data_IF_601505181825
#
_entry.id   IF_601505181825
#
_cell.length_a   1.000
_cell.length_b   1.000
_cell.length_c   1.000
_cell.angle_alpha   90.00
_cell.angle_beta   90.00
_cell.angle_gamma   90.00
#
_symmetry.space_group_name_H-M   'P 1'
#
loop_
_entity.id
_entity.type
_entity.pdbx_description
1 polymer ?
#
# COMPACT_ATOMS: atom_id res chain seq x y z
N UNK A 1 4.85 -49.85 31.74
CA UNK A 1 4.20 -48.97 30.88
C UNK A 1 4.46 -47.62 30.57
N UNK A 2 5.51 -47.68 29.72
CA UNK A 2 6.05 -45.75 29.74
C UNK A 2 6.38 -45.47 28.28
N UNK A 3 4.88 -44.24 28.09
CA UNK A 3 4.72 -43.28 26.74
C UNK A 3 5.57 -42.30 26.87
N UNK A 4 6.71 -43.21 25.71
CA UNK A 4 7.17 -41.73 24.87
C UNK A 4 6.43 -41.06 23.77
N UNK A 5 6.22 -39.23 24.31
CA UNK A 5 5.80 -38.42 23.69
C UNK A 5 6.86 -37.87 22.71
N UNK A 6 6.66 -38.24 21.35
CA UNK A 6 7.69 -37.61 20.42
C UNK A 6 7.43 -35.90 20.44
N UNK A 7 8.22 -35.31 20.50
CA UNK A 7 8.29 -33.70 20.09
C UNK A 7 7.80 -33.19 18.42
N UNK A 8 7.12 -32.44 18.20
CA UNK A 8 6.77 -32.25 16.84
C UNK A 8 7.89 -31.22 17.22
N UNK A 9 8.48 -31.31 16.25
CA UNK A 9 9.49 -29.71 16.17
C UNK A 9 8.46 -29.13 14.71
N UNK A 10 8.16 -28.01 15.01
CA UNK A 10 7.75 -27.18 13.97
C UNK A 10 8.50 -26.49 13.42
N UNK A 11 8.53 -26.99 12.09
CA UNK A 11 9.57 -26.29 11.41
C UNK A 11 8.55 -24.55 10.66
N UNK A 12 8.84 -23.69 11.41
CA UNK A 12 7.85 -21.98 11.28
C UNK A 12 8.25 -21.90 9.77
N UNK A 13 6.61 -21.83 8.54
CA UNK A 13 6.98 -22.00 7.08
C UNK A 13 7.83 -21.01 6.53
N UNK A 14 8.38 -21.37 5.25
CA UNK A 14 8.55 -20.17 4.11
C UNK A 14 7.92 -19.39 4.43
N UNK A 15 8.11 -18.07 4.24
CA UNK A 15 7.80 -16.96 3.80
C UNK A 15 6.28 -17.55 2.02
N UNK A 16 5.79 -17.65 2.23
CA UNK A 16 4.15 -17.73 1.27
C UNK A 16 3.88 -16.73 0.50
N UNK A 17 4.55 -15.92 -0.11
CA UNK A 17 4.60 -15.06 -1.18
C UNK A 17 3.06 -14.70 -1.52
N UNK A 18 1.78 -13.87 -1.00
CA UNK A 18 0.85 -13.89 -1.76
C UNK A 18 0.96 -14.51 -2.89
N UNK A 19 0.16 -15.24 -3.65
CA UNK A 19 0.18 -15.07 -5.45
C UNK A 19 -0.41 -13.90 -5.90
N UNK A 20 0.01 -13.04 -6.87
CA UNK A 20 -0.52 -11.94 -6.98
C UNK A 20 -2.19 -12.48 -7.62
N UNK A 21 -2.87 -12.50 -6.51
CA UNK A 21 -4.68 -12.99 -7.10
C UNK A 21 -4.72 -12.29 -7.70
N UNK A 22 -4.78 -12.28 -9.18
CA UNK A 22 -5.50 -12.20 -10.81
C UNK A 22 -6.85 -12.79 -10.36
N UNK A 23 -7.85 -12.21 -9.66
CA UNK A 23 -9.83 -12.52 -9.21
C UNK A 23 -9.83 -11.89 -11.09
N UNK A 24 -9.27 -12.71 -11.86
CA UNK A 24 -10.28 -13.04 -12.99
C UNK A 24 -11.60 -12.61 -12.48
N UNK A 25 -12.09 -11.46 -12.91
CA UNK A 25 -13.51 -10.70 -12.84
C UNK A 25 -14.62 -11.77 -13.79
N UNK A 26 -14.64 -12.46 -13.29
CA UNK A 26 -15.64 -13.16 -14.42
C UNK A 26 -17.11 -12.17 -14.73
N UNK A 27 -17.21 -12.04 -15.92
CA UNK A 27 -18.03 -11.28 -17.17
C UNK A 27 -18.86 -12.11 -16.53
N UNK A 28 -19.78 -11.21 -15.75
CA UNK A 28 -21.47 -11.03 -15.93
C UNK A 28 -22.04 -10.22 -16.64
N UNK A 29 -22.60 -10.42 -17.97
CA UNK A 29 -23.23 -9.35 -18.75
C UNK A 29 -24.37 -8.79 -18.21
N UNK A 30 -24.64 -7.68 -17.22
CA UNK A 30 -25.24 -6.97 -17.00
C UNK A 30 -26.21 -6.25 -18.24
N UNK A 31 -26.66 -6.94 -19.36
CA UNK A 31 -26.57 -5.85 -20.41
C UNK A 31 -28.55 -5.94 -20.68
N UNK A 32 -29.04 -6.34 -19.63
CA UNK A 32 -30.85 -6.17 -19.72
C UNK A 32 -31.01 -4.82 -19.02
N UNK A 33 -30.54 -4.15 -17.68
CA UNK A 33 -31.42 -3.06 -17.56
C UNK A 33 -30.78 -1.43 -17.51
N UNK A 34 -29.24 -1.85 -18.08
CA UNK A 34 -28.83 -0.60 -18.52
C UNK A 34 -29.70 -0.03 -19.43
N UNK A 35 -30.32 -0.40 -20.53
CA UNK A 35 -31.04 -0.23 -21.49
C UNK A 35 -32.32 0.47 -21.50
N UNK A 36 -32.71 0.67 -20.24
CA UNK A 36 -33.95 1.14 -19.92
C UNK A 36 -33.87 2.70 -19.54
N UNK A 37 -32.98 3.54 -19.40
CA UNK A 37 -32.79 4.53 -19.30
C UNK A 37 -32.45 5.72 -19.79
N UNK A 38 -32.11 5.26 -21.17
CA UNK A 38 -31.59 5.87 -22.31
C UNK A 38 -32.17 7.16 -22.68
N UNK A 39 -33.71 7.52 -21.94
CA UNK A 39 -34.16 8.48 -21.91
C UNK A 39 -33.37 10.33 -22.40
N UNK A 40 -32.49 10.17 -22.57
CA UNK A 40 -31.66 11.62 -22.56
C UNK A 40 -31.01 11.90 -23.88
N UNK A 41 -31.39 12.99 -24.35
CA UNK A 41 -31.30 13.45 -25.20
C UNK A 41 -29.37 13.74 -25.84
N UNK A 42 -28.77 12.94 -26.75
CA UNK A 42 -27.69 13.75 -27.24
C UNK A 42 -27.06 14.39 -26.10
N UNK A 43 -26.39 14.68 -25.07
CA UNK A 43 -25.67 15.19 -24.61
C UNK A 43 -24.54 14.51 -24.55
N UNK A 44 -23.68 15.30 -24.95
CA UNK A 44 -21.90 14.93 -24.60
C UNK A 44 -21.77 14.51 -23.31
N UNK A 45 -21.27 13.29 -23.49
CA UNK A 45 -20.98 12.87 -22.02
C UNK A 45 -19.28 13.53 -21.53
N UNK A 46 -19.42 13.86 -20.30
CA UNK A 46 -17.94 13.67 -19.89
C UNK A 46 -17.14 12.21 -19.61
N UNK A 47 -15.75 12.40 -19.56
CA UNK A 47 -15.35 11.22 -18.23
C UNK A 47 -15.82 10.79 -17.73
N UNK A 48 -16.04 12.06 -16.50
CA UNK A 48 -16.45 11.42 -14.83
C UNK A 48 -18.38 10.83 -15.39
N UNK A 49 -18.75 11.31 -16.16
CA UNK A 49 -20.25 10.56 -16.77
C UNK A 49 -19.99 8.94 -16.69
N UNK A 50 -18.97 8.77 -17.86
CA UNK A 50 -18.49 7.61 -17.66
C UNK A 50 -17.79 6.94 -16.77
N UNK A 51 -17.16 6.92 -15.87
CA UNK A 51 -16.51 6.49 -14.37
C UNK A 51 -18.10 6.39 -13.52
N UNK A 52 -19.03 7.05 -13.79
CA UNK A 52 -19.96 6.93 -13.28
C UNK A 52 -20.72 5.81 -13.16
N UNK A 53 -20.98 5.33 -14.28
CA UNK A 53 -21.72 3.95 -15.04
C UNK A 53 -20.94 2.98 -15.34
N UNK A 54 -19.37 3.20 -15.37
CA UNK A 54 -18.34 2.26 -15.13
C UNK A 54 -17.17 2.14 -13.76
N UNK A 55 -17.65 2.69 -12.83
CA UNK A 55 -16.84 2.34 -11.51
C UNK A 55 -15.61 1.76 -11.37
N UNK A 56 -15.48 0.54 -12.47
CA UNK A 56 -14.69 -0.48 -12.20
C UNK A 56 -13.72 -0.23 -13.16
N UNK A 57 -13.71 0.65 -14.05
CA UNK A 57 -12.68 1.12 -15.28
C UNK A 57 -12.13 2.29 -14.97
N UNK A 58 -12.82 2.86 -13.55
CA UNK A 58 -11.86 4.04 -12.97
C UNK A 58 -10.02 3.66 -12.71
N UNK A 59 -9.37 4.59 -13.12
CA UNK A 59 -7.88 4.79 -12.52
C UNK A 59 -7.74 4.83 -10.99
N UNK A 60 -7.61 3.50 -10.44
CA UNK A 60 -7.35 3.69 -9.33
C UNK A 60 -6.15 3.96 -8.45
N UNK A 61 -5.57 4.29 -7.77
CA UNK A 61 -3.82 4.71 -7.55
C UNK A 61 -3.52 3.11 -6.99
N UNK A 62 -2.70 2.92 -5.90
CA UNK A 62 -2.21 2.23 -5.19
C UNK A 62 -3.07 1.90 -4.09
N UNK A 63 -3.65 0.75 -3.95
CA UNK A 63 -3.99 0.22 -2.41
C UNK A 63 -3.67 -0.46 -1.30
N UNK A 64 -4.68 0.92 -0.01
CA UNK A 64 -3.64 1.05 0.90
C UNK A 64 -3.50 -0.35 1.50
N UNK A 65 -3.59 -1.37 1.00
CA UNK A 65 -3.28 -2.88 1.27
C UNK A 65 -1.25 -2.87 1.39
N UNK A 66 -1.35 -2.41 -0.03
CA UNK A 66 0.29 -2.32 -0.41
C UNK A 66 0.66 -1.63 0.58
N UNK A 67 0.75 -0.68 0.35
CA UNK A 67 1.40 0.47 1.09
C UNK A 67 1.24 0.54 2.61
N UNK A 68 0.26 -0.57 3.50
CA UNK A 68 0.36 -1.25 4.34
C UNK A 68 1.25 -2.32 4.60
N UNK A 69 1.46 -3.12 3.38
CA UNK A 69 2.99 -4.03 3.30
C UNK A 69 4.15 -2.83 3.52
N UNK A 70 4.26 -2.35 2.51
CA UNK A 70 5.70 -1.68 2.81
C UNK A 70 5.73 -0.77 4.48
N UNK A 71 5.20 -0.18 4.92
CA UNK A 71 4.85 0.50 6.33
C UNK A 71 4.91 -0.95 7.28
N UNK A 72 4.33 -2.07 7.26
CA UNK A 72 4.25 -3.11 8.25
C UNK A 72 6.22 -3.64 7.65
N UNK A 73 7.26 -3.80 6.61
CA UNK A 73 8.41 -4.27 6.31
C UNK A 73 9.49 -3.12 7.23
N UNK A 74 8.63 -2.00 6.94
CA UNK A 74 9.86 -0.62 7.48
C UNK A 74 9.59 -0.60 9.08
N UNK A 75 8.30 -1.02 9.53
CA UNK A 75 8.23 -1.42 11.22
C UNK A 75 8.77 -2.44 11.59
N UNK A 76 8.77 -3.77 11.04
CA UNK A 76 9.63 -4.83 11.18
C UNK A 76 11.24 -4.54 11.40
N UNK A 77 11.59 -3.97 10.30
CA UNK A 77 12.80 -3.66 10.69
C UNK A 77 13.42 -2.64 11.55
N UNK A 78 12.76 -1.70 11.96
CA UNK A 78 13.05 -0.94 13.28
C UNK A 78 12.81 -1.20 14.46
N UNK A 79 11.89 -2.52 14.71
CA UNK A 79 11.41 -3.47 15.68
C UNK A 79 12.59 -4.58 15.68
N UNK A 80 13.09 -5.32 14.87
CA UNK A 80 14.39 -5.46 14.87
C UNK A 80 15.51 -4.95 15.28
N UNK A 81 15.90 -3.51 14.67
CA UNK A 81 17.22 -2.82 15.37
C UNK A 81 16.68 -2.68 16.46
N UNK A 82 16.02 -2.11 17.19
CA UNK A 82 15.50 -1.81 19.09
C UNK A 82 15.70 -2.95 19.55
N UNK A 83 15.30 -4.35 19.08
CA UNK A 83 15.70 -5.45 19.86
C UNK A 83 16.91 -5.99 19.99
N UNK A 84 17.59 -5.42 18.93
CA UNK A 84 19.37 -5.99 18.76
C UNK A 84 20.16 -5.17 19.55
N UNK A 85 19.64 -3.75 19.53
CA UNK A 85 20.10 -2.59 20.76
C UNK A 85 19.98 -2.91 21.77
N UNK A 86 18.63 -3.37 22.28
CA UNK A 86 18.57 -3.22 23.83
C UNK A 86 19.03 -5.10 24.41
N UNK A 87 18.84 -6.41 23.51
CA UNK A 87 19.94 -7.63 23.83
C UNK A 87 21.19 -7.29 24.09
N UNK A 88 22.22 -5.93 23.47
CA UNK A 88 23.26 -5.66 23.62
C UNK A 88 23.43 -5.13 25.03
N UNK A 89 22.74 -4.85 25.71
CA UNK A 89 22.74 -4.34 26.78
C UNK A 89 21.71 -4.91 27.78
N UNK A 90 20.96 -5.78 27.84
CA UNK A 90 20.47 -6.66 28.46
C UNK A 90 20.21 -8.00 27.57
N UNK A 91 21.29 -8.99 27.76
CA UNK A 91 21.07 -10.42 27.35
C UNK A 91 19.57 -11.11 28.20
N UNK A 92 18.72 -11.85 27.40
CA UNK A 92 17.57 -12.77 27.31
C UNK A 92 16.50 -11.11 27.28
N UNK A 93 16.71 -10.11 27.21
CA UNK A 93 15.16 -9.32 27.08
C UNK A 93 14.96 -9.22 25.49
N UNK A 94 13.55 -9.57 25.31
CA UNK A 94 12.90 -9.37 24.25
C UNK A 94 12.15 -7.37 24.16
N UNK A 95 12.37 -7.28 22.97
CA UNK A 95 11.45 -5.73 23.09
C UNK A 95 9.71 -6.14 23.21
N UNK A 96 9.72 -6.91 22.48
CA UNK A 96 8.16 -7.25 22.50
C UNK A 96 7.46 -7.56 24.31
N UNK A 97 8.03 -7.90 24.84
CA UNK A 97 8.01 -8.11 26.45
C UNK A 97 8.05 -6.89 26.93
N UNK A 98 9.17 -6.20 26.91
CA UNK A 98 9.51 -4.62 26.99
C UNK A 98 8.44 -3.76 26.96
N UNK A 99 7.83 -4.24 25.30
CA UNK A 99 6.59 -2.54 25.49
C UNK A 99 5.32 -3.12 25.89
N UNK A 100 4.84 -4.64 25.85
CA UNK A 100 3.45 -4.91 26.01
C UNK A 100 3.55 -4.41 27.53
N UNK A 101 4.05 -4.10 28.60
CA UNK A 101 4.12 -3.31 30.24
C UNK A 101 4.08 -2.62 30.40
N UNK A 102 4.39 -1.58 28.94
CA UNK A 102 4.13 -0.16 28.79
C UNK A 102 2.89 0.38 28.48
N UNK A 103 1.97 -0.62 27.50
CA UNK A 103 0.59 -0.31 27.49
C UNK A 103 -0.28 -0.68 28.99
N UNK A 104 0.29 -1.53 29.42
CA UNK A 104 -0.20 -1.97 30.81
C UNK A 104 0.54 -1.29 31.69
N UNK A 105 0.41 0.12 31.61
CA UNK A 105 0.27 1.13 32.96
C UNK A 105 0.01 0.78 34.23
N UNK A 106 0.70 0.13 35.00
CA UNK A 106 0.59 -0.56 36.52
C UNK A 106 0.55 -2.35 36.52
N UNK A 107 1.06 -3.06 36.71
CA UNK A 107 1.64 -3.87 37.93
C UNK A 107 2.86 -4.80 37.58
N UNK A 108 3.96 -3.70 37.76
CA UNK A 108 4.89 -5.36 37.61
C UNK A 108 6.22 -5.01 38.88
N UNK A 109 5.66 -5.40 39.90
CA UNK A 109 6.61 -5.37 41.39
C UNK A 109 8.07 -5.99 40.91
N UNK A 110 8.84 -5.18 40.06
CA UNK A 110 9.91 -5.89 40.43
C UNK A 110 10.76 -4.67 40.79
N UNK A 111 11.28 -4.56 42.02
CA UNK A 111 12.41 -3.85 42.70
C UNK A 111 13.28 -2.91 41.76
N UNK A 112 13.35 -1.83 41.62
CA UNK A 112 14.03 -0.77 40.87
C UNK A 112 15.43 -1.18 41.38
N UNK A 113 16.41 -1.43 40.18
CA UNK A 113 17.22 -0.73 39.92
C UNK A 113 16.92 -0.73 38.12
N UNK A 114 16.35 -1.48 37.40
CA UNK A 114 16.56 -2.03 35.74
C UNK A 114 15.61 -0.84 34.78
N UNK A 115 15.04 -0.85 35.34
CA UNK A 115 13.99 0.30 34.24
C UNK A 115 14.08 1.47 34.13
N UNK A 116 14.92 1.95 35.21
CA UNK A 116 15.44 3.47 34.91
C UNK A 116 16.56 3.67 33.64
N UNK A 117 17.06 2.79 33.46
CA UNK A 117 18.28 2.43 32.19
C UNK A 117 17.30 2.55 31.07
N UNK A 118 16.25 2.01 30.68
CA UNK A 118 15.35 1.96 29.59
C UNK A 118 14.53 3.10 29.42
N UNK A 119 14.38 3.69 30.39
CA UNK A 119 13.74 5.39 30.11
C UNK A 119 14.88 6.27 29.46
N UNK A 120 16.43 6.53 30.55
CA UNK A 120 17.01 7.11 30.70
C UNK A 120 17.91 6.70 29.33
N UNK A 121 18.36 5.81 29.07
CA UNK A 121 19.23 5.41 27.57
C UNK A 121 18.93 5.63 26.31
N UNK A 122 17.27 5.64 26.65
CA UNK A 122 16.25 5.91 25.37
C UNK A 122 15.84 7.66 24.70
N UNK A 123 16.13 8.35 25.65
CA UNK A 123 16.35 9.80 25.86
C UNK A 123 17.47 10.36 24.89
N UNK A 124 16.69 10.69 23.32
CA UNK A 124 16.99 11.26 22.09
C UNK A 124 17.87 12.56 22.69
N UNK A 125 19.01 13.13 22.63
CA UNK A 125 19.14 14.15 22.35
C UNK A 125 19.35 14.72 21.19
N UNK A 126 17.92 15.59 20.96
CA UNK A 126 17.25 15.82 19.66
C UNK A 126 16.39 15.87 19.47
N UNK A 127 15.73 14.98 19.74
CA UNK A 127 13.86 14.27 19.67
C UNK A 127 13.54 14.27 20.61
N UNK A 128 13.02 14.73 21.00
CA UNK A 128 12.29 14.34 22.57
C UNK A 128 11.25 13.26 22.92
N UNK A 129 11.32 11.92 22.31
CA UNK A 129 10.85 11.03 21.79
C UNK A 129 11.56 10.09 22.24
N UNK A 130 10.75 8.79 22.63
CA UNK A 130 11.78 7.48 22.97
C UNK A 130 11.41 6.76 21.84
N UNK A 131 12.71 5.95 21.67
CA UNK A 131 12.89 4.47 20.74
C UNK A 131 10.83 3.94 20.77
N UNK A 132 10.58 3.46 22.23
CA UNK A 132 9.26 3.14 22.48
C UNK A 132 8.34 3.79 21.87
N UNK A 133 7.96 4.95 22.06
CA UNK A 133 7.18 6.02 21.50
C UNK A 133 7.03 6.15 20.03
N UNK A 134 8.42 6.15 19.44
CA UNK A 134 8.40 5.95 18.34
C UNK A 134 7.70 4.58 17.45
N UNK A 135 8.20 4.05 18.17
CA UNK A 135 7.34 2.11 17.67
C UNK A 135 6.20 1.99 17.51
N UNK A 136 5.82 2.41 18.97
CA UNK A 136 4.36 2.28 19.91
C UNK A 136 3.36 3.57 18.51
N UNK A 137 3.75 4.18 18.32
CA UNK A 137 3.42 5.30 17.26
C UNK A 137 3.20 4.62 15.74
N UNK A 138 4.65 4.07 15.12
CA UNK A 138 4.27 3.35 13.68
C UNK A 138 3.53 2.78 13.63
N UNK A 139 3.18 1.67 15.03
CA UNK A 139 2.32 0.55 14.82
C UNK A 139 1.02 0.74 15.17
N UNK A 140 0.61 2.11 15.82
CA UNK A 140 -0.84 2.44 15.24
C UNK A 140 -1.21 3.12 14.39
N UNK A 141 -0.40 3.28 13.63
CA UNK A 141 -0.62 3.85 12.42
C UNK A 141 -0.54 3.00 11.40
N UNK A 142 0.25 1.57 11.36
CA UNK A 142 0.55 0.58 10.69
C UNK A 142 -0.94 -0.35 11.20
N UNK A 143 -1.58 -0.33 12.55
CA UNK A 143 -3.12 -0.97 12.51
C UNK A 143 -4.27 -0.95 11.41
N UNK A 144 -4.42 0.00 11.60
CA UNK A 144 -5.10 0.62 9.88
C UNK A 144 -4.74 0.62 8.42
N UNK A 145 -4.28 -0.70 8.15
CA UNK A 145 -4.16 -1.10 7.03
C UNK A 145 -5.03 -0.52 5.87
N UNK A 146 -6.04 -0.40 6.22
CA UNK A 146 -7.37 0.31 5.14
C UNK A 146 -7.30 1.53 5.19
N UNK A 147 -6.56 2.36 5.65
CA UNK A 147 -6.62 3.54 5.83
C UNK A 147 -5.06 4.43 5.30
N UNK A 148 -4.02 3.67 5.30
CA UNK A 148 -2.74 3.93 4.66
C UNK A 148 -2.74 4.88 3.79
N UNK A 149 -2.14 5.85 4.14
CA UNK A 149 -2.13 6.84 2.52
C UNK A 149 -0.26 6.84 2.19
N UNK A 150 -0.01 7.58 1.00
CA UNK A 150 1.60 7.69 1.43
C UNK A 150 2.05 8.62 1.96
N UNK A 151 1.17 9.66 2.77
CA UNK A 151 1.89 10.42 3.63
C UNK A 151 1.98 9.63 5.00
N UNK A 152 0.78 8.88 5.38
CA UNK A 152 0.78 7.77 6.77
C UNK A 152 2.02 7.33 6.35
N UNK A 153 2.72 6.29 5.12
CA UNK A 153 3.51 5.87 5.04
C UNK A 153 4.91 6.32 4.89
N UNK A 154 5.07 7.54 4.61
CA UNK A 154 6.25 8.17 4.66
C UNK A 154 6.76 8.47 6.57
N UNK A 155 5.60 8.99 6.94
CA UNK A 155 5.87 8.95 8.61
C UNK A 155 6.16 8.01 9.66
N UNK A 156 5.90 6.41 8.96
CA UNK A 156 6.01 5.19 9.24
C UNK A 156 7.95 5.58 9.48
N UNK A 157 7.96 5.15 7.73
CA UNK A 157 9.42 5.33 7.52
C UNK A 157 10.69 6.21 7.87
N UNK A 158 10.27 7.55 8.35
CA UNK A 158 10.50 8.28 9.04
C UNK A 158 10.70 8.03 10.70
N UNK A 159 10.23 7.39 11.41
CA UNK A 159 9.71 7.06 12.74
C UNK A 159 10.93 5.42 12.44
N UNK A 160 10.43 4.74 11.59
CA UNK A 160 11.62 3.69 11.76
C UNK A 160 13.13 3.82 10.78
N UNK A 161 13.48 4.81 10.60
CA UNK A 161 14.97 5.30 10.04
C UNK A 161 15.24 6.23 11.42
N UNK A 162 14.76 6.71 12.37
CA UNK A 162 14.82 7.46 13.53
C UNK A 162 15.25 6.41 15.04
N UNK A 163 14.58 5.41 14.55
CA UNK A 163 14.41 3.99 15.97
C UNK A 163 16.29 3.28 15.35
N UNK A 164 16.46 3.07 14.02
CA UNK A 164 17.85 2.64 13.60
C UNK A 164 18.83 3.72 13.66
N UNK A 165 18.87 4.88 13.72
CA UNK A 165 19.81 6.04 14.35
C UNK A 165 19.69 6.06 15.77
N UNK A 166 18.93 5.64 16.32
CA UNK A 166 19.29 5.88 17.80
C UNK A 166 19.48 4.17 18.35
N UNK A 167 19.01 3.40 17.55
CA UNK A 167 19.69 1.51 17.40
C UNK A 167 21.17 2.10 17.23
N UNK A 168 21.95 2.76 16.43
CA UNK A 168 23.24 3.22 16.23
C UNK A 168 23.45 2.04 15.17
N UNK A 169 22.28 1.20 14.58
CA UNK A 169 22.35 0.45 13.07
C UNK A 169 22.19 1.71 11.81
N UNK A 170 23.43 1.81 11.27
CA UNK A 170 23.62 2.37 10.21
C UNK A 170 23.64 1.87 8.93
N UNK A 171 23.80 0.43 8.91
CA UNK A 171 23.19 -0.48 7.54
C UNK A 171 21.62 -0.33 7.50
N UNK A 172 20.79 -0.60 8.23
CA UNK A 172 19.39 -0.74 8.26
C UNK A 172 18.67 0.74 8.56
N UNK A 173 19.47 1.71 8.71
CA UNK A 173 19.05 3.10 8.29
C UNK A 173 19.19 3.49 7.16
N UNK A 174 20.89 3.44 6.65
CA UNK A 174 20.41 3.55 5.15
C UNK A 174 19.64 3.14 4.42
N UNK A 175 19.73 1.92 4.38
CA UNK A 175 18.54 0.81 3.92
C UNK A 175 17.51 1.33 3.98
N UNK A 176 16.92 1.89 4.63
CA UNK A 176 15.48 2.50 5.20
C UNK A 176 15.48 3.97 4.42
N UNK A 177 16.71 4.38 4.51
CA UNK A 177 16.95 5.80 3.99
C UNK A 177 16.28 6.00 1.90
N UNK A 178 17.23 4.74 1.87
CA UNK A 178 17.15 4.51 0.18
C UNK A 178 15.78 3.82 -0.17
N UNK A 179 15.09 2.67 0.72
CA UNK A 179 14.35 2.38 -0.02
C UNK A 179 12.79 3.79 0.52
N UNK A 180 13.27 4.55 1.63
CA UNK A 180 12.01 5.64 1.46
C UNK A 180 12.18 6.99 0.57
N UNK A 181 13.69 6.76 -0.09
CA UNK A 181 13.28 8.11 -1.39
C UNK A 181 12.60 7.39 -2.40
N UNK A 182 12.76 5.70 -2.64
CA UNK A 182 12.08 4.91 -3.98
C UNK A 182 10.65 5.32 -3.47
N UNK A 183 10.15 4.85 -2.34
CA UNK A 183 8.40 4.49 -1.87
C UNK A 183 8.16 6.01 -2.12
N UNK A 184 8.91 7.10 -1.97
CA UNK A 184 7.79 8.26 -1.71
C UNK A 184 7.38 8.60 -3.33
N UNK A 185 8.31 8.58 -3.55
CA UNK A 185 8.56 8.85 -5.35
C UNK A 185 7.69 8.61 -6.71
N UNK A 186 7.50 7.00 -5.93
CA UNK A 186 6.92 6.39 -6.74
C UNK A 186 5.38 6.92 -6.43
N UNK A 187 4.18 6.63 -5.84
CA UNK A 187 3.21 6.94 -6.04
C UNK A 187 2.76 8.72 -6.60
N UNK A 188 3.76 9.31 -6.90
CA UNK A 188 3.58 10.81 -7.43
C UNK A 188 3.84 10.21 -8.60
N UNK A 189 4.91 9.73 -9.69
CA UNK A 189 5.21 9.31 -10.85
C UNK A 189 3.79 8.68 -11.32
N UNK A 190 2.83 7.56 -10.67
CA UNK A 190 2.05 6.96 -10.89
C UNK A 190 0.48 7.91 -11.37
N UNK A 191 0.39 8.94 -10.20
CA UNK A 191 -0.52 10.02 -10.51
C UNK A 191 -0.11 10.87 -11.57
N UNK A 192 1.17 11.29 -12.08
CA UNK A 192 1.65 11.84 -13.29
C UNK A 192 1.07 11.19 -14.58
N UNK A 193 1.15 10.10 -14.41
CA UNK A 193 0.70 8.95 -15.32
C UNK A 193 -0.57 8.92 -15.18
N UNK A 194 -1.37 8.53 -14.26
CA UNK A 194 -2.93 9.01 -14.37
C UNK A 194 -3.34 9.85 -15.25
N UNK A 195 -2.78 11.37 -14.68
CA UNK A 195 -3.34 12.70 -15.52
C UNK A 195 -2.92 12.45 -17.10
N UNK A 196 -2.12 11.91 -17.37
CA UNK A 196 -1.85 12.21 -18.78
C UNK A 196 -2.56 11.00 -19.50
N UNK A 197 -3.15 9.94 -18.88
CA UNK A 197 -3.92 8.76 -19.89
C UNK A 197 -5.26 9.52 -19.55
N UNK A 198 -5.55 10.07 -18.93
CA UNK A 198 -6.75 10.78 -18.30
C UNK A 198 -6.93 11.90 -18.99
N UNK A 199 -6.19 12.81 -19.59
CA UNK A 199 -6.29 14.16 -20.49
C UNK A 199 -5.88 12.89 -22.16
N UNK A 200 -5.41 11.73 -22.12
CA UNK A 200 -5.52 11.18 -23.72
C UNK A 200 -6.80 11.09 -23.81
N UNK A 201 -7.37 10.13 -22.69
CA UNK A 201 -8.98 9.12 -22.59
C UNK A 201 -9.92 10.65 -23.34
N UNK A 202 -9.80 11.55 -22.50
CA UNK A 202 -10.79 12.70 -22.75
C UNK A 202 -10.73 12.86 -24.63
N UNK A 203 -9.48 13.48 -24.92
CA UNK A 203 -9.24 13.92 -26.44
C UNK A 203 -9.89 12.46 -27.07
N UNK A 204 -9.66 11.64 -26.58
CA UNK A 204 -10.09 10.13 -27.51
C UNK A 204 -11.66 9.71 -27.37
N UNK A 205 -12.40 10.36 -26.54
CA UNK A 205 -13.43 10.89 -26.27
C UNK A 205 -14.41 11.54 -27.02
N UNK A 206 -13.65 12.93 -27.19
CA UNK A 206 -14.03 14.36 -27.64
C UNK A 206 -13.75 13.63 -29.32
N UNK A 207 -12.95 12.67 -29.99
CA UNK A 207 -12.42 12.87 -30.86
C UNK A 207 -13.80 11.46 -31.66
N UNK A 208 -13.89 10.50 -30.95
CA UNK A 208 -15.04 9.52 -30.86
C UNK A 208 -16.25 10.27 -30.81
N UNK A 209 -16.77 11.20 -30.08
CA UNK A 209 -18.28 12.07 -30.03
C UNK A 209 -18.14 12.73 -31.05
N UNK A 210 -17.01 13.68 -31.67
CA UNK A 210 -17.19 14.31 -32.80
C UNK A 210 -17.25 13.12 -34.21
N UNK A 211 -16.69 12.13 -34.21
CA UNK A 211 -16.64 11.21 -35.66
C UNK A 211 -18.65 10.49 -35.31
N UNK A 212 -19.22 10.09 -34.21
CA UNK A 212 -20.72 9.82 -34.45
C UNK A 212 -21.63 11.23 -34.61
N UNK A 213 -21.36 12.67 -34.72
CA UNK A 213 -22.03 13.16 -34.74
C UNK A 213 -21.85 13.73 -36.31
N UNK A 214 -20.97 13.46 -36.52
CA UNK A 214 -20.83 13.38 -38.32
C UNK A 214 -21.25 12.20 -39.43
N UNK A 215 -21.52 11.04 -38.40
CA UNK A 215 -22.40 10.13 -39.17
C UNK A 215 -23.70 10.36 -40.04
N UNK A 216 -24.42 10.06 -40.89
CA UNK A 216 -25.26 10.38 -41.72
C UNK A 216 -26.38 9.95 -40.95
N UNK A 217 -27.60 10.89 -41.12
CA UNK A 217 -28.77 10.29 -40.13
C UNK A 217 -29.59 9.34 -40.52
N UNK A 218 -29.11 8.11 -41.22
CA UNK A 218 -29.87 6.80 -41.96
C UNK A 218 -30.12 5.94 -41.12
N UNK A 219 -28.75 6.38 -39.81
CA UNK A 219 -28.69 4.96 -39.02
C UNK A 219 -30.02 4.63 -37.71
N UNK A 220 -30.77 3.42 -37.98
CA UNK A 220 -31.72 2.66 -36.90
C UNK A 220 -30.80 3.40 -35.42
N UNK A 221 -32.04 4.38 -34.60
CA UNK A 221 -31.28 4.82 -33.11
C UNK A 221 -31.09 3.87 -32.40
N UNK A 222 -31.13 2.76 -32.45
CA UNK A 222 -30.83 1.58 -31.27
C UNK A 222 -29.96 1.27 -31.71
N UNK A 223 -29.81 0.97 -33.00
CA UNK A 223 -28.24 0.60 -33.09
C UNK A 223 -26.96 1.03 -33.26
N UNK A 224 -27.34 3.01 -33.36
CA UNK A 224 -26.59 4.11 -32.57
C UNK A 224 -25.90 4.43 -31.41
N UNK A 225 -27.02 4.22 -30.58
CA UNK A 225 -26.96 3.96 -29.22
C UNK A 225 -26.26 2.84 -28.92
N UNK A 226 -26.09 1.64 -29.18
CA UNK A 226 -25.65 0.80 -28.53
C UNK A 226 -23.77 0.57 -29.53
N UNK A 227 -23.49 1.18 -30.77
CA UNK A 227 -22.31 1.85 -31.25
C UNK A 227 -21.45 2.78 -29.82
N UNK A 228 -22.47 3.80 -29.65
CA UNK A 228 -21.75 4.64 -29.09
C UNK A 228 -21.29 4.36 -27.71
N UNK A 229 -22.07 3.27 -26.94
CA UNK A 229 -22.00 2.73 -25.96
C UNK A 229 -20.53 2.11 -25.62
N UNK A 230 -20.44 0.79 -27.34
CA UNK A 230 -19.08 0.19 -27.25
C UNK A 230 -18.25 1.21 -27.63
N UNK A 231 -18.22 2.39 -28.19
CA UNK A 231 -16.51 2.69 -28.25
C UNK A 231 -16.36 3.68 -27.02
N UNK A 232 -17.34 4.53 -26.05
CA UNK A 232 -17.16 4.88 -25.02
C UNK A 232 -16.44 4.20 -24.21
N UNK A 233 -17.29 2.94 -24.02
CA UNK A 233 -16.76 1.53 -23.06
C UNK A 233 -15.01 1.00 -23.90
N UNK A 234 -14.73 1.44 -24.85
CA UNK A 234 -13.06 1.35 -25.68
C UNK A 234 -12.50 2.18 -25.03
N UNK A 235 -12.58 3.08 -25.22
CA UNK A 235 -11.68 3.98 -24.59
C UNK A 235 -11.57 4.07 -23.09
N UNK A 236 -12.42 3.70 -22.49
CA UNK A 236 -12.17 3.18 -21.01
C UNK A 236 -11.21 2.04 -21.12
N UNK A 237 -11.29 1.21 -21.65
CA UNK A 237 -11.02 -0.01 -21.48
C UNK A 237 -9.34 0.09 -21.68
N UNK A 238 -9.12 0.59 -23.02
CA UNK A 238 -7.65 1.19 -23.72
C UNK A 238 -7.04 1.92 -22.32
N UNK A 239 -7.91 2.85 -21.77
CA UNK A 239 -7.08 4.05 -20.71
C UNK A 239 -6.71 3.45 -19.77
N UNK A 240 -7.36 2.32 -18.87
CA UNK A 240 -7.45 1.11 -17.97
C UNK A 240 -6.05 0.35 -18.27
N UNK A 241 -5.80 -0.44 -19.26
CA UNK A 241 -5.23 -1.30 -19.84
C UNK A 241 -3.60 -0.64 -19.77
N UNK A 242 -3.83 0.58 -20.39
CA UNK A 242 -2.40 1.62 -20.34
C UNK A 242 -2.13 1.36 -18.91
N UNK A 243 -2.99 1.79 -17.98
CA UNK A 243 -2.62 2.03 -16.91
C UNK A 243 -2.23 1.29 -15.76
N UNK A 244 -3.00 0.04 -16.13
CA UNK A 244 -2.43 -0.71 -15.03
C UNK A 244 -1.85 -1.48 -15.32
N UNK A 245 -1.28 -1.52 -16.54
CA UNK A 245 1.14 -1.52 -16.99
C UNK A 245 1.89 -1.01 -16.49
N UNK A 246 1.57 0.37 -16.20
CA UNK A 246 2.26 1.57 -15.50
C UNK A 246 2.01 1.05 -13.79
N UNK A 247 0.93 0.62 -13.46
CA UNK A 247 0.79 0.37 -12.00
C UNK A 247 1.02 -0.96 -11.48
N UNK A 248 1.95 -2.05 -12.62
CA UNK A 248 2.15 -3.04 -12.56
C UNK A 248 3.73 -3.25 -12.56
N UNK A 249 4.57 -2.32 -13.34
CA UNK A 249 5.67 -2.17 -13.08
C UNK A 249 6.16 -1.23 -11.86
N UNK A 250 5.09 -0.80 -11.65
CA UNK A 250 5.45 0.49 -10.20
C UNK A 250 5.39 -0.66 -9.29
N UNK A 251 4.56 -1.78 -8.89
CA UNK A 251 4.21 -2.62 -7.55
C UNK A 251 5.42 -3.63 -8.07
N UNK A 252 6.02 -3.75 -8.94
CA UNK A 252 7.40 -4.60 -9.05
C UNK A 252 8.33 -4.02 -8.88
N UNK A 253 8.56 -2.75 -8.75
CA UNK A 253 10.03 -2.22 -8.44
C UNK A 253 9.64 -1.51 -7.04
N UNK A 254 8.48 -1.47 -6.20
CA UNK A 254 7.94 -1.36 -5.06
C UNK A 254 8.54 -2.63 -4.16
N UNK A 255 7.81 -3.77 -4.79
CA UNK A 255 8.47 -5.74 -4.02
C UNK A 255 10.17 -5.39 -4.50
N UNK A 256 10.69 -4.89 -5.25
CA UNK A 256 12.18 -5.58 -5.60
C UNK A 256 12.97 -4.52 -4.49
N UNK A 257 12.47 -3.55 -4.51
CA UNK A 257 12.95 -2.37 -3.14
C UNK A 257 12.64 -3.20 -1.62
N UNK A 258 11.83 -3.77 -1.22
CA UNK A 258 11.07 -3.93 -0.37
C UNK A 258 11.94 -5.64 0.14
N UNK A 259 12.22 -6.04 -1.14
CA UNK A 259 13.02 -7.80 -1.07
C UNK A 259 14.33 -7.15 -0.60
N UNK A 260 15.16 -6.32 -1.50
CA UNK A 260 16.46 -5.99 -1.36
C UNK A 260 16.61 -5.30 0.36
N UNK A 261 15.49 -4.66 1.07
CA UNK A 261 15.28 -4.08 2.01
C UNK A 261 15.32 -5.34 3.29
N UNK A 262 14.45 -6.83 3.03
CA UNK A 262 14.52 -7.54 3.83
C UNK A 262 15.46 -8.53 3.34
N UNK A 263 16.17 -8.98 2.64
CA UNK A 263 17.70 -9.52 2.46
C UNK A 263 18.68 -9.31 3.06
N UNK A 264 18.54 -7.82 3.13
CA UNK A 264 20.05 -7.06 3.22
C UNK A 264 19.73 -7.14 4.97
N UNK A 265 18.21 -6.82 5.28
CA UNK A 265 18.79 -7.23 7.46
C UNK A 265 18.71 -8.45 7.59
N UNK A 266 18.46 -9.85 6.85
CA UNK A 266 18.60 -10.98 7.31
C UNK A 266 20.87 -11.65 7.74
#
# INVERSE_FOLDING_TARGET
MTAIMQKSTAIFGHPQIPAPGFDRVFWVSQDAEILANWKQPWSERSLEDLYQDHPEKRLRSIEPSTLGLVAKTALQIADEAANNWLTSFCPGTKWSDSIINVDNIYAFTASEPDYTILAKAVSLQGVKEAIASLLLSSKTMVRDAKSMTPLILARVMDQSVAVCQVAKDDKRRVLLETTKAKVEWLPVALDCKRLGIQRRAIKSLEEYQARVRNEPAHANPSKQAGRRVKGETMVLDRALAEFQEYRLDFLVEMYRTLRQLLEATA
#
